data_IF_899691141186
#
_entry.id   IF_899691141186
#
_cell.length_a   1.000
_cell.length_b   1.000
_cell.length_c   1.000
_cell.angle_alpha   90.00
_cell.angle_beta   90.00
_cell.angle_gamma   90.00
#
_symmetry.space_group_name_H-M   'P 1'
#
loop_
_entity.id
_entity.type
_entity.pdbx_description
1 polymer ?
#
# COMPACT_ATOMS: atom_id res chain seq x y z
N UNK A 1 13.00 -25.98 -14.09
CA UNK A 1 12.26 -26.90 -13.29
C UNK A 1 11.08 -26.19 -12.58
N UNK A 2 9.91 -26.19 -12.89
CA UNK A 2 9.14 -24.81 -12.56
C UNK A 2 8.53 -24.21 -11.11
N UNK A 3 8.86 -23.27 -11.20
CA UNK A 3 8.69 -22.13 -10.00
C UNK A 3 7.33 -22.73 -9.14
N UNK A 4 6.18 -23.42 -9.96
CA UNK A 4 5.01 -23.92 -9.59
C UNK A 4 5.23 -24.97 -9.30
N UNK A 5 6.25 -26.34 -9.25
CA UNK A 5 6.36 -27.41 -8.89
C UNK A 5 6.66 -26.84 -6.93
N UNK A 6 7.59 -26.09 -6.95
CA UNK A 6 7.89 -25.68 -5.52
C UNK A 6 6.66 -25.31 -4.82
N UNK A 7 5.61 -24.86 -4.82
CA UNK A 7 4.62 -24.30 -4.67
C UNK A 7 4.48 -25.33 -4.54
N UNK A 8 3.74 -26.61 -5.02
CA UNK A 8 3.38 -27.69 -4.43
C UNK A 8 3.65 -28.47 -3.83
N UNK A 9 4.76 -28.89 -3.65
CA UNK A 9 5.29 -29.28 -2.25
C UNK A 9 5.07 -28.82 -1.21
N UNK A 10 4.88 -27.45 -1.10
CA UNK A 10 4.88 -27.15 0.02
C UNK A 10 3.30 -26.92 0.27
N UNK A 11 2.30 -27.38 -0.55
CA UNK A 11 0.57 -27.98 0.00
C UNK A 11 0.68 -29.29 1.42
N UNK A 12 0.81 -28.77 2.76
CA UNK A 12 0.90 -29.62 3.29
C UNK A 12 2.22 -28.96 4.24
N UNK A 13 2.83 -28.20 4.03
CA UNK A 13 3.85 -27.43 4.97
C UNK A 13 3.32 -26.81 6.00
N UNK A 14 4.77 -27.64 7.26
CA UNK A 14 4.11 -26.97 8.57
C UNK A 14 4.66 -25.39 8.74
N UNK A 15 3.51 -24.73 9.16
CA UNK A 15 4.19 -22.88 9.16
C UNK A 15 5.88 -22.41 9.18
N UNK A 16 6.30 -23.49 10.00
CA UNK A 16 7.73 -23.07 10.32
C UNK A 16 8.42 -23.45 8.88
N UNK A 17 8.05 -24.46 8.28
CA UNK A 17 9.03 -24.37 7.01
C UNK A 17 9.28 -23.48 6.29
N UNK A 18 7.59 -22.56 6.01
CA UNK A 18 7.61 -21.35 5.09
C UNK A 18 8.40 -20.68 5.52
N UNK A 19 7.97 -20.18 6.99
CA UNK A 19 8.85 -19.26 7.58
C UNK A 19 10.06 -19.20 7.47
N UNK A 20 10.59 -20.38 7.77
CA UNK A 20 12.16 -21.03 7.23
C UNK A 20 13.40 -20.32 6.11
N UNK A 21 12.05 -20.60 4.92
CA UNK A 21 12.33 -20.12 3.62
C UNK A 21 11.82 -18.99 3.01
N UNK A 22 11.48 -18.20 4.37
CA UNK A 22 11.05 -16.44 4.55
C UNK A 22 12.28 -15.73 5.13
N UNK A 23 12.38 -16.43 5.97
CA UNK A 23 13.92 -15.55 7.28
C UNK A 23 15.17 -16.20 6.34
N UNK A 24 15.29 -16.95 5.49
CA UNK A 24 16.64 -17.45 5.08
C UNK A 24 16.68 -16.67 3.27
N UNK A 25 15.66 -17.17 2.36
CA UNK A 25 15.45 -17.18 1.16
C UNK A 25 15.71 -15.55 0.43
N UNK A 26 16.61 -15.55 -0.66
CA UNK A 26 16.93 -14.09 -1.29
C UNK A 26 15.37 -13.51 -1.24
N UNK A 27 15.82 -11.99 -1.86
CA UNK A 27 14.38 -11.48 -2.30
C UNK A 27 13.62 -12.40 -3.10
N UNK A 28 13.49 -13.08 -4.12
CA UNK A 28 12.98 -13.60 -4.94
C UNK A 28 12.34 -14.66 -4.00
N UNK A 29 12.69 -15.34 -3.56
CA UNK A 29 12.34 -16.58 -2.47
C UNK A 29 11.25 -15.98 -1.84
N UNK A 30 11.59 -14.73 -1.12
CA UNK A 30 10.71 -13.91 -0.31
C UNK A 30 9.51 -13.80 -0.74
N UNK A 31 9.71 -12.84 -1.72
CA UNK A 31 8.20 -12.80 -2.23
C UNK A 31 7.52 -13.57 -3.53
N UNK A 32 8.18 -14.90 -3.73
CA UNK A 32 7.73 -15.93 -3.97
C UNK A 32 6.73 -16.40 -2.75
N UNK A 33 7.09 -16.70 -1.50
CA UNK A 33 6.58 -16.75 -0.05
C UNK A 33 4.87 -16.05 -0.32
N UNK A 34 5.63 -14.40 -0.14
CA UNK A 34 4.37 -13.93 0.48
C UNK A 34 3.13 -13.86 -0.77
N UNK A 35 3.55 -14.55 -2.05
CA UNK A 35 2.43 -14.45 -3.15
C UNK A 35 1.74 -16.24 -3.08
N UNK A 36 2.10 -16.69 -2.36
CA UNK A 36 1.74 -17.69 -2.01
C UNK A 36 1.10 -17.93 -0.74
N UNK A 37 1.15 -17.22 0.23
CA UNK A 37 0.46 -17.15 1.31
C UNK A 37 -0.87 -18.03 1.74
N UNK A 38 -1.94 -16.77 0.53
CA UNK A 38 -3.51 -17.18 -0.20
C UNK A 38 -3.94 -18.46 -0.25
N UNK A 39 -2.89 -19.83 -0.85
CA UNK A 39 -2.72 -20.74 -1.00
C UNK A 39 -2.26 -21.64 0.03
N UNK A 40 -2.09 -21.08 0.90
CA UNK A 40 -1.17 -21.94 1.71
C UNK A 40 -1.75 -22.31 3.54
N UNK A 41 -2.93 -21.82 3.12
CA UNK A 41 -4.32 -22.06 4.44
C UNK A 41 -2.87 -21.80 6.07
N UNK A 42 -2.44 -20.76 5.62
CA UNK A 42 -1.56 -20.84 7.24
C UNK A 42 -2.37 -20.21 8.20
N UNK A 43 -3.31 -18.99 7.62
CA UNK A 43 -4.51 -18.45 8.56
C UNK A 43 -3.55 -17.19 9.64
N UNK A 44 -3.45 -17.25 10.75
CA UNK A 44 -2.52 -16.35 11.71
C UNK A 44 -1.34 -16.14 11.31
N UNK A 45 -0.90 -17.29 11.19
CA UNK A 45 0.68 -18.05 11.09
C UNK A 45 1.27 -17.20 9.61
N UNK A 46 0.82 -16.78 8.98
CA UNK A 46 1.04 -15.96 7.62
C UNK A 46 1.61 -14.37 8.30
N UNK A 47 0.61 -13.57 9.08
CA UNK A 47 1.00 -12.51 9.68
C UNK A 47 2.31 -11.75 9.95
N UNK A 48 3.10 -12.55 10.67
CA UNK A 48 4.42 -12.01 10.62
C UNK A 48 5.13 -11.87 9.69
N UNK A 49 5.48 -12.67 8.74
CA UNK A 49 5.60 -12.77 7.36
C UNK A 49 5.52 -11.48 6.48
N UNK A 50 4.08 -11.47 6.66
CA UNK A 50 3.44 -9.83 5.86
C UNK A 50 3.49 -8.50 6.58
N UNK A 51 3.86 -8.53 7.93
CA UNK A 51 4.28 -7.65 8.62
C UNK A 51 5.88 -7.38 8.31
N UNK A 52 6.49 -8.52 8.72
CA UNK A 52 8.08 -7.75 8.37
C UNK A 52 8.30 -7.50 6.68
N UNK A 53 7.72 -8.34 5.27
CA UNK A 53 8.19 -7.08 4.47
C UNK A 53 7.30 -5.61 4.05
N UNK A 54 6.20 -5.43 4.89
CA UNK A 54 6.03 -4.69 5.48
C UNK A 54 6.99 -3.56 6.25
N UNK A 55 8.02 -4.28 6.85
CA UNK A 55 8.79 -3.21 8.05
C UNK A 55 10.50 -3.05 6.81
N UNK A 56 10.07 -3.12 5.93
CA UNK A 56 11.32 -2.94 4.89
C UNK A 56 10.90 -2.04 3.70
N UNK A 57 12.33 -1.83 3.12
CA UNK A 57 11.65 -0.45 1.92
C UNK A 57 11.87 -1.30 0.78
N UNK A 58 11.46 -2.42 0.44
CA UNK A 58 11.15 -3.22 -0.87
C UNK A 58 10.38 -3.01 -1.46
N UNK A 59 10.25 -2.40 -2.66
CA UNK A 59 8.99 -2.59 -3.22
C UNK A 59 7.84 -3.92 -3.54
N UNK A 60 9.18 -4.62 -3.79
CA UNK A 60 8.71 -5.66 -4.14
C UNK A 60 8.50 -6.92 -3.44
N UNK A 61 8.72 -6.84 -1.96
CA UNK A 61 8.21 -7.34 -1.05
C UNK A 61 6.85 -6.55 -0.51
N UNK A 62 6.94 -5.30 -0.53
CA UNK A 62 6.07 -4.32 -0.25
C UNK A 62 4.38 -4.69 -1.03
N UNK A 63 4.86 -4.59 -2.43
CA UNK A 63 3.55 -5.07 -2.96
C UNK A 63 2.97 -5.87 -2.95
N UNK A 64 4.28 -6.97 -2.98
CA UNK A 64 3.33 -8.59 -2.35
C UNK A 64 2.86 -8.75 -1.40
N UNK A 65 2.97 -7.80 0.04
CA UNK A 65 2.69 -8.36 1.13
C UNK A 65 1.29 -7.63 1.39
N UNK A 66 0.93 -6.54 0.46
CA UNK A 66 -0.58 -6.01 0.60
C UNK A 66 -0.84 -6.62 -0.72
N UNK A 67 -0.77 -7.30 -1.77
CA UNK A 67 -1.78 -8.20 -2.27
C UNK A 67 -2.46 -9.50 -1.55
N UNK A 68 -2.73 -10.37 -2.15
CA UNK A 68 -3.99 -10.90 -1.79
C UNK A 68 -4.12 -11.54 0.01
N UNK A 69 -2.66 -11.86 0.25
CA UNK A 69 -2.00 -11.88 1.54
C UNK A 69 -2.73 -11.26 2.21
N UNK A 70 -3.00 -9.75 2.09
CA UNK A 70 -2.96 -8.80 3.18
C UNK A 70 -4.45 -9.16 3.42
N UNK A 71 -5.29 -9.75 3.33
CA UNK A 71 -6.55 -10.57 3.92
C UNK A 71 -6.82 -10.36 5.61
N UNK A 72 -5.25 -11.22 5.70
CA UNK A 72 -5.39 -10.91 7.07
C UNK A 72 -4.67 -9.87 7.88
N UNK A 73 -4.28 -8.69 7.57
CA UNK A 73 -4.10 -7.36 7.91
C UNK A 73 -5.27 -6.73 8.73
N UNK A 74 -5.10 -6.40 10.11
CA UNK A 74 -6.19 -5.32 10.14
C UNK A 74 -6.14 -4.25 9.96
N UNK A 75 -7.56 -3.55 10.18
CA UNK A 75 -7.57 -2.20 9.75
C UNK A 75 -6.54 -1.28 9.72
N UNK A 76 -5.50 -1.06 10.53
CA UNK A 76 -4.66 0.14 10.91
C UNK A 76 -3.39 -0.63 10.49
N UNK A 77 -3.07 -1.79 10.52
CA UNK A 77 -1.92 -1.95 9.51
C UNK A 77 -1.95 -2.42 7.76
N UNK A 78 -3.20 -2.59 7.53
CA UNK A 78 -3.12 -2.66 6.29
C UNK A 78 -3.75 -0.63 5.73
N UNK A 79 -4.06 -0.10 6.00
CA UNK A 79 -3.98 1.13 5.91
C UNK A 79 -2.51 2.43 5.82
N UNK A 80 -1.91 1.39 7.22
CA UNK A 80 0.10 1.74 7.13
C UNK A 80 0.47 1.41 5.92
N UNK A 81 0.45 0.24 5.91
CA UNK A 81 1.03 -0.54 4.09
C UNK A 81 0.18 0.42 3.26
N UNK A 82 -1.08 0.72 2.88
CA UNK A 82 -0.73 1.31 1.59
C UNK A 82 -0.71 2.77 2.01
N UNK A 83 -0.28 3.85 2.87
CA UNK A 83 0.17 4.83 2.60
C UNK A 83 2.03 4.16 2.33
N UNK A 84 2.51 3.24 2.93
CA UNK A 84 3.93 2.98 2.70
C UNK A 84 4.14 2.70 0.91
N UNK A 85 2.76 2.14 0.49
CA UNK A 85 3.00 1.89 -1.24
C UNK A 85 2.96 3.22 -1.63
N UNK A 86 1.98 4.55 -1.08
CA UNK A 86 2.28 5.65 -1.76
C UNK A 86 3.89 6.17 -2.15
N UNK A 87 4.43 6.33 -0.49
CA UNK A 87 5.36 7.07 -0.26
C UNK A 87 6.86 5.72 -0.75
N UNK A 88 6.42 4.92 -1.60
CA UNK A 88 7.86 4.01 -1.88
C UNK A 88 7.27 4.00 -3.51
N UNK A 89 6.36 4.57 -3.84
CA UNK A 89 5.86 4.49 -5.22
C UNK A 89 5.16 2.71 -5.80
N UNK A 90 4.88 1.99 -5.09
CA UNK A 90 4.32 0.80 -5.70
C UNK A 90 2.94 0.97 -5.97
N UNK A 91 2.58 1.02 -7.12
CA UNK A 91 1.22 1.41 -7.93
C UNK A 91 0.59 0.55 -6.83
N UNK A 92 -0.94 1.17 -6.49
CA UNK A 92 -1.90 1.01 -5.59
C UNK A 92 -2.99 0.06 -6.49
N UNK A 93 -3.19 -0.48 -7.56
CA UNK A 93 -3.83 -1.67 -8.06
C UNK A 93 -3.04 -2.64 -7.48
N UNK A 94 -2.22 -3.02 -7.03
CA UNK A 94 -1.43 -4.20 -6.47
C UNK A 94 -2.12 -4.51 -5.32
N UNK A 95 -2.30 -3.68 -4.43
CA UNK A 95 -3.25 -3.72 -2.92
C UNK A 95 -4.66 -4.03 -3.33
N UNK A 96 -4.29 -5.66 -2.62
CA UNK A 96 -5.89 -6.12 -2.36
C UNK A 96 -7.04 -5.88 -1.51
N UNK A 97 -8.08 -5.81 -1.85
CA UNK A 97 -9.29 -5.22 -1.42
C UNK A 97 -9.19 -3.37 -1.27
N UNK A 98 -8.31 -2.89 -1.94
CA UNK A 98 -8.32 -1.55 -1.97
C UNK A 98 -9.66 -0.36 -1.96
N UNK A 99 -10.40 -0.90 -3.19
CA UNK A 99 -11.91 -0.60 -3.26
C UNK A 99 -12.86 -0.30 -2.17
N UNK A 100 -12.72 -1.91 -1.39
CA UNK A 100 -13.56 -2.67 -0.63
C UNK A 100 -12.95 -2.01 0.88
N UNK A 101 -11.94 -2.06 1.36
CA UNK A 101 -11.18 -1.42 2.24
C UNK A 101 -11.10 0.06 2.61
N UNK A 102 -11.26 0.61 1.67
CA UNK A 102 -10.87 2.66 1.60
C UNK A 102 -11.72 2.86 2.46
N UNK A 103 -11.68 3.25 3.61
CA UNK A 103 -12.81 3.93 4.80
C UNK A 103 -12.32 5.52 4.23
N UNK A 104 -12.78 6.42 5.43
CA UNK A 104 -12.70 7.75 5.82
C UNK A 104 -11.50 7.74 6.10
N UNK A 105 -11.17 7.09 7.19
CA UNK A 105 -9.43 7.11 7.70
C UNK A 105 -8.45 7.35 6.64
N UNK A 106 -8.72 6.26 6.09
CA UNK A 106 -7.91 5.92 4.87
C UNK A 106 -7.69 7.34 4.26
N UNK A 107 -8.58 7.92 3.28
CA UNK A 107 -8.92 8.87 3.09
C UNK A 107 -8.09 10.29 3.63
N UNK A 108 -8.63 10.37 5.19
CA UNK A 108 -8.01 11.40 5.60
C UNK A 108 -6.46 11.19 5.85
N UNK A 109 -5.74 10.48 6.12
CA UNK A 109 -4.21 10.12 6.10
C UNK A 109 -3.55 10.30 4.62
N UNK A 110 -4.46 9.74 3.46
CA UNK A 110 -3.72 10.26 1.80
C UNK A 110 -3.73 11.47 1.64
N UNK A 111 -5.27 12.38 2.82
CA UNK A 111 -5.12 13.75 1.92
C UNK A 111 -4.23 14.53 2.94
N UNK A 112 -3.95 13.94 4.16
CA UNK A 112 -2.75 14.49 4.97
C UNK A 112 -1.24 14.29 3.95
N UNK A 113 -1.07 13.05 3.42
CA UNK A 113 0.02 13.35 2.63
C UNK A 113 0.09 14.28 1.60
N UNK A 114 -1.13 14.02 0.99
CA UNK A 114 -1.05 15.28 -0.55
C UNK A 114 -0.81 16.92 -0.29
N UNK A 115 -1.33 16.60 1.13
CA UNK A 115 -1.13 18.23 1.93
C UNK A 115 0.66 18.55 1.84
N UNK A 116 1.24 17.64 2.24
CA UNK A 116 2.20 17.84 2.52
C UNK A 116 3.24 17.89 0.91
N UNK A 117 2.72 16.82 0.61
CA UNK A 117 3.61 16.83 -1.41
C UNK A 117 3.40 18.27 -1.90
N UNK A 118 1.88 18.70 -1.92
CA UNK A 118 2.10 20.15 -1.98
C UNK A 118 2.08 21.12 -1.30
N UNK A 119 2.38 21.55 -0.26
CA UNK A 119 3.08 22.40 0.57
C UNK A 119 4.22 22.03 0.40
N UNK A 120 5.10 21.34 -0.45
CA UNK A 120 6.52 20.58 -0.72
C UNK A 120 6.76 21.34 -2.08
N UNK A 121 5.52 21.85 -2.95
CA UNK A 121 5.67 22.23 -4.09
C UNK A 121 5.97 20.93 -5.05
N UNK A 122 5.41 19.86 -4.80
CA UNK A 122 5.74 18.41 -4.73
C UNK A 122 4.06 18.30 -5.77
N UNK A 123 4.13 17.51 -6.70
CA UNK A 123 2.96 16.24 -7.68
C UNK A 123 2.22 15.05 -6.60
N UNK A 124 1.13 14.95 -6.20
CA UNK A 124 0.55 13.95 -5.93
C UNK A 124 0.34 12.80 -6.79
N UNK A 125 1.06 11.48 -5.88
CA UNK A 125 0.71 10.46 -6.62
C UNK A 125 -0.90 10.04 -7.53
N UNK A 126 -0.95 10.06 -8.68
CA UNK A 126 -2.35 10.06 -9.42
C UNK A 126 -3.16 8.67 -8.45
N UNK A 127 -2.77 7.93 -8.22
CA UNK A 127 -3.75 6.85 -7.33
C UNK A 127 -3.86 6.78 -6.37
N UNK A 128 -3.84 8.33 -5.76
CA UNK A 128 -4.25 8.53 -4.83
C UNK A 128 -5.32 9.25 -4.79
N UNK A 129 -5.75 10.12 -5.75
CA UNK A 129 -6.99 10.40 -6.05
C UNK A 129 -8.25 9.79 -6.70
N UNK A 130 -8.32 8.91 -7.12
CA UNK A 130 -9.33 7.88 -7.08
C UNK A 130 -9.88 8.36 -5.60
N UNK A 131 -9.00 7.18 -4.89
CA UNK A 131 -9.20 7.14 -3.24
C UNK A 131 -10.08 8.40 -2.15
N UNK A 132 -9.45 9.94 -2.34
CA UNK A 132 -10.14 10.79 -1.75
C UNK A 132 -10.97 11.11 -2.40
N UNK A 133 -11.25 11.29 -3.64
CA UNK A 133 -12.56 11.70 -4.23
C UNK A 133 -13.89 11.12 -3.77
N UNK A 134 -13.85 9.84 -3.03
CA UNK A 134 -14.71 9.10 -2.89
C UNK A 134 -15.25 9.59 -1.41
N UNK A 135 -14.74 10.67 -1.10
CA UNK A 135 -14.96 11.19 0.41
C UNK A 135 -14.73 12.97 0.14
N UNK A 136 -15.72 13.51 -0.42
CA UNK A 136 -16.20 15.00 -1.11
C UNK A 136 -15.67 15.43 0.50
N UNK A 137 -16.75 15.08 1.60
CA UNK A 137 -16.27 16.13 2.59
C UNK A 137 -14.85 16.42 3.65
N UNK A 138 -14.57 14.99 3.00
CA UNK A 138 -12.74 15.29 3.48
C UNK A 138 -11.86 16.08 2.76
N UNK A 139 -12.51 15.70 1.21
CA UNK A 139 -11.87 16.58 0.22
C UNK A 139 -11.84 18.25 0.75
N UNK A 140 -13.02 18.63 0.72
CA UNK A 140 -13.44 19.63 0.95
C UNK A 140 -13.07 21.08 1.86
N UNK A 141 -13.09 19.83 2.96
CA UNK A 141 -11.95 20.07 4.14
C UNK A 141 -10.81 20.35 4.09
N UNK A 142 -10.07 20.10 2.73
CA UNK A 142 -8.52 19.72 3.15
C UNK A 142 -7.92 21.03 3.27
N UNK A 143 -6.71 20.85 3.92
CA UNK A 143 -5.89 22.60 3.69
C UNK A 143 -5.32 22.43 2.48
N UNK A 144 -5.81 21.49 1.17
CA UNK A 144 -5.42 21.54 0.02
C UNK A 144 -5.95 23.06 -0.90
N UNK A 145 -7.11 23.01 -0.60
CA UNK A 145 -7.82 24.47 -0.98
C UNK A 145 -7.24 25.82 -0.70
N UNK A 146 -6.71 25.92 0.56
CA UNK A 146 -5.63 27.15 0.90
C UNK A 146 -4.49 27.39 0.30
N UNK A 147 -3.43 26.11 -0.26
CA UNK A 147 -2.56 26.14 -0.73
C UNK A 147 -2.47 26.46 -2.40
N UNK A 148 -3.66 26.43 -2.92
CA UNK A 148 -3.68 27.00 -4.11
C UNK A 148 -4.11 28.97 -4.89
N UNK A 149 -3.84 29.05 -3.36
CA UNK A 149 -3.36 30.92 -3.50
C UNK A 149 -2.27 30.68 -2.09
N UNK A 150 -1.42 30.26 -2.06
CA UNK A 150 -0.31 30.37 -1.85
C UNK A 150 0.65 31.63 -2.05
N UNK A 151 1.58 32.41 -1.41
CA UNK A 151 2.50 33.38 -1.88
C UNK A 151 3.56 32.46 -2.78
N UNK A 152 3.75 31.41 -1.90
CA UNK A 152 4.80 30.57 -2.76
C UNK A 152 4.58 29.73 -4.49
N UNK A 153 4.85 30.40 -5.25
CA UNK A 153 4.10 29.99 -6.34
C UNK A 153 4.19 28.30 -6.80
N UNK A 154 4.94 27.34 -6.45
CA UNK A 154 5.47 26.15 -6.29
C UNK A 154 4.32 25.57 -6.02
N UNK A 155 3.69 25.69 -4.69
CA UNK A 155 3.05 25.33 -3.13
C UNK A 155 1.27 25.83 -4.22
N UNK A 156 1.17 26.74 -5.12
CA UNK A 156 -0.26 27.54 -5.29
C UNK A 156 -0.22 26.45 -6.60
N UNK A 157 1.14 26.28 -7.52
CA UNK A 157 0.61 25.53 -8.86
C UNK A 157 0.24 24.22 -8.44
N UNK A 158 1.26 23.05 -7.27
CA UNK A 158 0.73 21.67 -7.29
C UNK A 158 -0.60 21.67 -6.54
N UNK A 159 -1.45 22.51 -5.98
CA UNK A 159 -2.27 22.80 -5.09
C UNK A 159 -3.18 22.65 -6.43
N UNK A 160 -3.22 23.56 -7.61
CA UNK A 160 -3.99 23.84 -9.14
C UNK A 160 -4.15 22.25 -9.71
N UNK A 161 -2.82 21.85 -9.69
CA UNK A 161 -3.09 20.32 -10.99
C UNK A 161 -3.92 19.47 -9.82
N UNK A 162 -3.58 19.32 -8.20
CA UNK A 162 -4.24 18.44 -8.00
C UNK A 162 -6.01 18.95 -7.67
N UNK A 163 -6.27 19.79 -7.70
CA UNK A 163 -7.52 20.26 -7.66
C UNK A 163 -8.06 20.20 -9.20
N UNK A 164 -7.87 20.45 -9.63
CA UNK A 164 -8.18 20.16 -10.94
C UNK A 164 -8.42 18.80 -11.65
N UNK A 165 -6.98 18.17 -11.17
CA UNK A 165 -7.22 16.65 -11.42
C UNK A 165 -8.42 16.13 -10.81
N UNK A 166 -9.17 16.54 -10.01
CA UNK A 166 -10.49 15.84 -9.07
C UNK A 166 -11.44 16.63 -9.49
N UNK A 167 -12.07 17.51 -10.05
CA UNK A 167 -13.20 17.65 -10.90
C UNK A 167 -13.67 16.81 -11.88
#
# INVERSE_FOLDING_TARGET
MDEAARTVLLAGAAADAVAEVYAHGDRAERRAVLRALPHLGLGPAALPLIEDALRTNDVALVGAALGPAAAGLDAAAWRQGVLKCVFLGVPLDAVAGLGERTDAELARMLLDFAHERVAAGRDVPADVLPLVRRFPALLDASPIHAEAASPEPRRAEAARRVLAALR
#
